data_IF_360757417051
#
_entry.id   IF_360757417051
#
_cell.length_a   1.000
_cell.length_b   1.000
_cell.length_c   1.000
_cell.angle_alpha   90.00
_cell.angle_beta   90.00
_cell.angle_gamma   90.00
#
_symmetry.space_group_name_H-M   'P 1'
#
loop_
_entity.id
_entity.type
_entity.pdbx_description
1 polymer ?
#
# COMPACT_ATOMS: atom_id res chain seq x y z
N UNK A 1 4.75 18.73 6.58
CA UNK A 1 4.47 19.42 4.90
C UNK A 1 5.04 18.38 3.99
N UNK A 2 3.67 17.44 3.69
CA UNK A 2 4.39 16.17 2.76
C UNK A 2 4.59 17.05 1.26
N UNK A 3 5.43 16.52 0.98
CA UNK A 3 6.09 16.58 -0.91
C UNK A 3 5.21 16.45 -2.03
N UNK A 4 4.15 15.62 -1.62
CA UNK A 4 3.36 15.21 -2.22
C UNK A 4 2.37 15.79 -2.60
N UNK A 5 2.21 15.85 -4.07
CA UNK A 5 1.10 17.05 -4.62
C UNK A 5 0.64 16.30 -5.85
N UNK A 6 -0.19 15.31 -5.56
CA UNK A 6 -0.77 14.56 -6.69
C UNK A 6 -1.78 15.01 -7.63
N UNK A 7 -1.59 14.48 -8.92
CA UNK A 7 -2.00 14.87 -10.06
C UNK A 7 -3.66 14.72 -9.74
N UNK A 8 -3.98 13.57 -9.27
CA UNK A 8 -5.46 13.49 -8.89
C UNK A 8 -5.42 12.38 -7.49
N UNK A 9 -6.50 12.69 -6.59
CA UNK A 9 -6.77 11.22 -5.55
C UNK A 9 -8.22 11.12 -5.87
N UNK A 10 -7.84 9.25 -5.42
CA UNK A 10 -9.49 8.92 -5.68
C UNK A 10 -9.71 8.18 -4.30
N UNK A 11 -10.57 8.10 -4.08
CA UNK A 11 -11.58 6.43 -2.99
C UNK A 11 -12.60 6.00 -3.35
N UNK A 12 -11.75 4.52 -2.91
CA UNK A 12 -12.99 3.65 -3.23
C UNK A 12 -14.37 3.59 -2.12
N UNK A 13 -15.52 3.50 -2.39
CA UNK A 13 -16.64 3.80 -2.01
C UNK A 13 -16.97 3.28 -0.53
N UNK A 14 -16.11 2.10 -0.90
CA UNK A 14 -16.06 1.11 0.49
C UNK A 14 -15.40 1.55 2.01
N UNK A 15 -14.87 2.86 1.79
CA UNK A 15 -13.73 3.97 2.20
C UNK A 15 -14.56 4.24 3.43
N UNK A 16 -15.28 5.08 2.74
CA UNK A 16 -16.40 6.27 3.16
C UNK A 16 -17.47 5.52 3.80
N UNK A 17 -18.10 4.47 4.20
CA UNK A 17 -18.53 3.80 5.01
C UNK A 17 -17.63 3.43 6.49
N UNK A 18 -16.37 3.75 6.38
CA UNK A 18 -16.00 3.65 7.32
C UNK A 18 -15.28 4.62 8.18
N UNK A 19 -15.94 5.15 9.15
CA UNK A 19 -15.45 6.62 9.98
C UNK A 19 -13.83 6.19 10.40
N UNK A 20 -13.11 5.61 10.70
CA UNK A 20 -11.93 5.68 10.73
C UNK A 20 -11.23 5.54 9.71
N UNK A 21 -11.65 5.18 8.44
CA UNK A 21 -10.50 5.47 7.30
C UNK A 21 -10.69 7.29 6.68
N UNK A 22 -12.13 7.47 6.70
CA UNK A 22 -12.65 9.10 6.64
C UNK A 22 -11.32 9.68 7.08
N UNK A 23 -11.81 9.50 8.58
CA UNK A 23 -10.33 10.20 9.68
C UNK A 23 -9.00 10.33 9.03
N UNK A 24 -8.79 9.17 9.04
CA UNK A 24 -7.24 8.83 8.55
C UNK A 24 -7.09 9.64 6.94
N UNK A 25 -8.13 9.39 6.12
CA UNK A 25 -7.98 10.14 4.81
C UNK A 25 -7.69 11.59 5.16
N UNK A 26 -8.55 12.19 5.66
CA UNK A 26 -9.08 13.63 5.69
C UNK A 26 -7.45 14.23 6.22
N UNK A 27 -6.75 13.69 7.32
CA UNK A 27 -5.71 13.89 7.84
C UNK A 27 -4.07 14.30 6.84
N UNK A 28 -4.49 12.67 6.12
CA UNK A 28 -3.30 12.57 4.82
C UNK A 28 -3.87 13.89 3.72
N UNK A 29 -5.13 14.13 3.51
CA UNK A 29 -5.36 15.44 2.33
C UNK A 29 -4.76 16.61 3.53
N UNK A 30 -5.40 16.70 4.62
CA UNK A 30 -5.30 18.01 5.11
C UNK A 30 -3.43 18.35 5.15
N UNK A 31 -2.61 17.01 5.63
CA UNK A 31 -1.26 17.63 5.57
C UNK A 31 -0.45 17.46 4.11
N UNK A 32 -1.14 17.47 2.58
CA UNK A 32 -1.07 17.45 1.47
C UNK A 32 -2.01 18.90 0.85
N UNK A 33 -2.05 19.48 2.00
CA UNK A 33 -2.93 20.81 1.78
C UNK A 33 -4.20 20.59 0.40
N UNK A 34 -5.01 19.21 0.40
CA UNK A 34 -6.23 19.27 -0.21
C UNK A 34 -7.10 19.20 0.40
N UNK A 35 -8.37 19.24 0.05
CA UNK A 35 -9.64 19.52 0.46
C UNK A 35 -9.94 17.99 -0.27
N UNK A 36 -11.29 17.08 0.88
CA UNK A 36 -12.03 16.06 0.25
C UNK A 36 -13.06 16.49 -0.87
N UNK A 37 -13.42 17.69 -0.77
CA UNK A 37 -14.10 17.94 -2.14
C UNK A 37 -13.51 17.51 -3.47
N UNK A 38 -12.82 17.60 -3.30
CA UNK A 38 -11.85 17.10 -4.98
C UNK A 38 -11.20 15.82 -5.37
N UNK A 39 -11.86 14.87 -3.96
CA UNK A 39 -11.66 13.99 -4.60
C UNK A 39 -12.69 13.09 -5.18
N UNK A 40 -11.84 12.30 -6.37
CA UNK A 40 -13.01 11.29 -7.08
C UNK A 40 -13.40 9.61 -6.25
N UNK A 41 -14.41 9.81 -6.23
CA UNK A 41 -15.25 8.26 -5.31
C UNK A 41 -15.10 7.40 -6.52
N UNK A 42 -14.19 6.06 -6.24
CA UNK A 42 -14.47 4.95 -7.14
C UNK A 42 -15.67 4.24 -7.20
N UNK A 43 -16.35 3.88 -7.82
CA UNK A 43 -17.58 2.45 -7.51
C UNK A 43 -17.22 1.62 -8.83
N UNK A 44 -17.90 0.70 -8.46
CA UNK A 44 -18.00 -0.86 -9.61
C UNK A 44 -18.61 -0.56 -10.95
N UNK A 45 -19.51 1.05 -11.14
CA UNK A 45 -20.07 1.65 -12.20
C UNK A 45 -19.41 2.31 -12.71
N UNK A 46 -18.26 3.33 -12.32
CA UNK A 46 -17.63 3.94 -12.76
C UNK A 46 -16.24 3.60 -12.70
N UNK A 47 -15.82 2.46 -12.56
CA UNK A 47 -13.94 1.93 -12.65
C UNK A 47 -13.71 2.38 -13.87
N UNK A 48 -14.58 1.78 -15.33
CA UNK A 48 -13.96 2.33 -16.44
C UNK A 48 -13.80 3.18 -16.98
N UNK A 49 -14.39 4.48 -16.56
CA UNK A 49 -14.04 5.52 -16.52
C UNK A 49 -12.83 6.18 -15.96
N UNK A 50 -12.60 5.56 -14.77
CA UNK A 50 -11.57 6.21 -13.87
C UNK A 50 -10.68 5.10 -14.60
N UNK A 51 -10.22 4.30 -14.58
CA UNK A 51 -9.29 3.16 -14.92
C UNK A 51 -8.90 3.89 -16.54
N UNK A 52 -9.51 4.65 -17.19
CA UNK A 52 -9.38 5.03 -18.87
C UNK A 52 -8.56 6.63 -18.27
N UNK A 53 -9.15 7.25 -17.05
CA UNK A 53 -8.51 8.48 -16.51
C UNK A 53 -7.16 8.49 -16.38
N UNK A 54 -7.05 7.16 -15.38
CA UNK A 54 -5.78 6.75 -14.79
C UNK A 54 -4.75 6.78 -15.91
N UNK A 55 -4.81 5.97 -16.92
CA UNK A 55 -4.29 5.48 -18.30
C UNK A 55 -3.78 6.91 -18.86
N UNK A 56 -4.72 7.74 -18.80
CA UNK A 56 -4.40 9.55 -19.23
C UNK A 56 -3.31 10.09 -18.80
N UNK A 57 -3.49 9.95 -17.11
CA UNK A 57 -3.00 10.70 -16.68
C UNK A 57 -1.20 10.54 -16.33
N UNK A 58 -0.90 8.92 -16.18
CA UNK A 58 0.17 8.71 -16.36
C UNK A 58 0.83 7.80 -17.63
N UNK A 59 0.62 7.96 -18.89
CA UNK A 59 1.01 6.97 -20.14
C UNK A 59 2.50 6.73 -19.90
N UNK A 60 2.69 5.62 -20.43
CA UNK A 60 3.52 4.66 -20.15
C UNK A 60 5.26 5.21 -20.44
N UNK A 61 5.07 5.97 -21.80
CA UNK A 61 6.09 6.27 -22.42
C UNK A 61 6.66 7.52 -22.17
N UNK A 62 6.03 8.54 -21.28
CA UNK A 62 6.79 10.20 -20.84
C UNK A 62 7.36 10.16 -19.04
N UNK A 63 7.73 9.05 -19.00
CA UNK A 63 8.65 8.93 -17.60
C UNK A 63 10.30 8.73 -18.21
N UNK A 64 11.04 10.26 -18.01
CA UNK A 64 12.38 10.15 -18.21
C UNK A 64 12.82 9.51 -17.09
N UNK A 65 14.20 8.64 -17.17
CA UNK A 65 14.49 8.21 -16.08
C UNK A 65 15.20 9.58 -15.21
N UNK A 66 14.62 9.74 -13.98
CA UNK A 66 15.64 10.43 -12.88
C UNK A 66 14.03 11.52 -12.42
N UNK A 67 12.71 11.05 -12.80
CA UNK A 67 11.92 12.31 -12.77
C UNK A 67 11.50 12.49 -11.32
N UNK A 68 11.57 13.85 -10.97
CA UNK A 68 11.01 14.13 -9.97
C UNK A 68 9.18 14.23 -9.89
N UNK A 69 8.55 13.74 -11.04
CA UNK A 69 7.16 13.49 -11.14
C UNK A 69 6.54 12.51 -9.93
N UNK A 70 7.60 11.83 -9.20
CA UNK A 70 7.43 10.82 -8.61
C UNK A 70 6.28 10.91 -7.58
N UNK A 71 6.48 12.41 -6.71
CA UNK A 71 5.64 13.23 -5.66
C UNK A 71 4.15 13.41 -6.95
N UNK A 72 4.23 13.76 -7.97
CA UNK A 72 2.79 14.00 -8.46
C UNK A 72 1.84 12.73 -8.83
N UNK A 73 2.52 11.31 -8.34
CA UNK A 73 1.28 10.20 -9.22
C UNK A 73 0.18 10.17 -8.51
N UNK A 74 -1.00 9.79 -9.13
CA UNK A 74 -2.40 10.02 -8.42
C UNK A 74 -2.18 8.84 -7.40
N UNK A 75 -3.39 9.54 -6.22
CA UNK A 75 -3.42 8.67 -5.01
C UNK A 75 -4.85 8.74 -4.97
N UNK A 76 -5.04 6.83 -4.43
CA UNK A 76 -6.05 5.94 -4.30
C UNK A 76 -6.32 5.37 -3.13
N UNK A 77 -6.84 6.39 -2.33
CA UNK A 77 -7.47 5.61 -0.81
C UNK A 77 -8.29 4.51 -1.08
N UNK A 78 -7.92 3.46 -0.25
CA UNK A 78 -8.65 2.08 -0.67
C UNK A 78 -8.91 1.56 1.14
N UNK A 79 -9.65 0.20 0.73
CA UNK A 79 -9.52 -0.52 2.05
C UNK A 79 -9.05 -1.78 1.71
N UNK A 80 -8.03 -2.59 2.26
CA UNK A 80 -7.00 -4.09 2.40
C UNK A 80 -8.10 -4.89 2.54
N UNK A 81 -8.04 -5.61 1.61
CA UNK A 81 -9.27 -6.85 1.78
C UNK A 81 -8.45 -7.61 1.96
N UNK A 82 -7.97 -8.38 2.92
CA UNK A 82 -7.08 -9.43 3.58
C UNK A 82 -7.84 -11.03 2.70
N UNK A 83 -9.41 -11.14 2.49
CA UNK A 83 -9.45 -12.35 1.94
C UNK A 83 -9.76 -12.33 0.51
N UNK A 84 -8.94 -11.51 -0.34
CA UNK A 84 -10.16 -10.66 -1.49
C UNK A 84 -9.68 -12.36 -2.59
N UNK A 85 -10.24 -13.07 -3.19
CA UNK A 85 -10.48 -13.39 -3.98
C UNK A 85 -10.27 -12.66 -5.99
N UNK A 86 -8.66 -12.93 -5.99
CA UNK A 86 -8.35 -12.19 -7.58
C UNK A 86 -9.06 -12.30 -8.66
N UNK A 87 -10.10 -13.31 -8.05
CA UNK A 87 -10.69 -14.12 -9.69
C UNK A 87 -12.13 -13.50 -9.58
N UNK A 88 -12.65 -13.16 -8.27
CA UNK A 88 -13.88 -12.59 -8.68
C UNK A 88 -13.09 -10.71 -9.25
N UNK A 89 -12.45 -10.17 -9.18
CA UNK A 89 -12.15 -9.14 -9.79
C UNK A 89 -12.26 -9.34 -11.10
N UNK A 90 -12.02 -10.28 -11.85
CA UNK A 90 -12.02 -10.92 -13.26
C UNK A 90 -13.22 -10.04 -13.96
N UNK A 91 -14.55 -9.95 -13.43
CA UNK A 91 -16.01 -9.89 -14.38
C UNK A 91 -15.53 -8.19 -14.37
N UNK A 92 -15.15 -6.89 -13.67
CA UNK A 92 -14.65 -5.68 -13.14
C UNK A 92 -13.74 -5.98 -14.20
N UNK A 93 -11.97 -6.50 -14.24
CA UNK A 93 -11.34 -5.81 -15.44
C UNK A 93 -11.40 -5.86 -16.61
N UNK A 94 -12.98 -7.01 -16.77
CA UNK A 94 -13.47 -6.86 -18.41
C UNK A 94 -13.78 -5.89 -18.49
N UNK A 95 -14.75 -5.03 -17.64
CA UNK A 95 -14.86 -3.66 -17.98
C UNK A 95 -14.22 -2.15 -18.50
N UNK A 96 -12.73 -2.69 -17.97
CA UNK A 96 -12.25 -1.57 -17.61
C UNK A 96 -11.95 -0.95 -19.37
N UNK A 97 -11.13 0.01 -19.24
CA UNK A 97 -10.24 0.30 -20.89
C UNK A 97 -9.60 -0.76 -20.89
N UNK A 98 -9.28 -0.62 -22.35
CA UNK A 98 -8.19 -1.55 -22.92
C UNK A 98 -6.89 -1.63 -22.33
N UNK A 99 -6.17 -2.02 -22.29
CA UNK A 99 -4.58 -2.34 -21.51
C UNK A 99 -4.82 -1.79 -20.31
N UNK A 100 -6.09 -1.53 -19.52
CA UNK A 100 -5.51 -1.47 -17.93
C UNK A 100 -5.06 -3.15 -17.37
N UNK A 101 -4.14 -2.77 -16.43
CA UNK A 101 -3.49 -3.49 -15.71
C UNK A 101 -4.16 -4.05 -14.66
N UNK A 102 -4.27 -5.51 -14.44
CA UNK A 102 -4.57 -6.44 -12.98
C UNK A 102 -4.16 -5.74 -12.13
N UNK A 103 -2.77 -5.42 -11.87
CA UNK A 103 -2.25 -4.89 -10.67
C UNK A 103 -3.19 -4.01 -9.81
N UNK A 104 -3.28 -2.55 -11.24
CA UNK A 104 -4.29 -1.76 -11.07
C UNK A 104 -5.64 -1.91 -10.20
N UNK A 105 -6.53 -2.81 -10.69
CA UNK A 105 -8.26 -3.07 -10.45
C UNK A 105 -7.48 -3.98 -8.97
N UNK A 106 -6.40 -4.98 -8.75
CA UNK A 106 -5.75 -5.08 -7.67
C UNK A 106 -5.77 -4.42 -6.03
N UNK A 107 -5.49 -3.43 -6.66
CA UNK A 107 -5.00 -2.07 -6.05
C UNK A 107 -5.72 -1.36 -5.65
N UNK A 108 -7.20 -0.89 -6.61
CA UNK A 108 -8.01 -0.18 -6.32
C UNK A 108 -8.97 -1.17 -4.93
N UNK A 109 -8.90 -2.52 -5.48
CA UNK A 109 -9.87 -3.03 -4.62
C UNK A 109 -9.55 -3.85 -3.13
N UNK A 110 -7.99 -3.11 -3.20
CA UNK A 110 -6.88 -3.14 -1.59
C UNK A 110 -6.75 -5.11 -2.00
N UNK A 111 -6.12 -5.62 -2.79
CA UNK A 111 -6.03 -7.14 -3.06
C UNK A 111 -4.60 -7.21 -2.97
N UNK A 112 -3.70 -6.54 -2.13
CA UNK A 112 -2.35 -6.59 -1.58
C UNK A 112 -1.67 -6.57 -0.57
N UNK A 113 -3.25 -7.14 0.49
CA UNK A 113 -2.79 -7.09 2.26
C UNK A 113 -2.39 -8.28 2.62
N UNK A 114 -2.74 -9.31 1.62
CA UNK A 114 -1.45 -10.92 2.31
C UNK A 114 -0.92 -10.46 2.47
N UNK A 115 -0.37 -11.02 3.85
CA UNK A 115 1.43 -10.99 4.18
C UNK A 115 2.56 -12.16 3.37
N UNK A 116 3.28 -11.65 3.08
CA UNK A 116 4.22 -12.59 2.47
C UNK A 116 5.72 -12.70 3.32
N UNK A 117 5.48 -14.13 3.76
CA UNK A 117 6.19 -15.08 4.32
C UNK A 117 7.61 -15.01 3.38
N UNK A 118 8.99 -14.38 3.51
CA UNK A 118 10.09 -14.06 2.95
C UNK A 118 11.59 -14.75 3.47
N UNK A 119 11.44 -16.45 3.44
CA UNK A 119 12.78 -16.96 3.70
C UNK A 119 14.10 -15.98 3.19
N UNK A 120 14.55 -16.38 3.31
CA UNK A 120 16.43 -15.55 2.68
C UNK A 120 16.66 -17.14 1.52
N UNK A 121 16.71 -16.81 0.35
CA UNK A 121 17.01 -18.01 -0.71
C UNK A 121 18.50 -18.66 -0.55
N UNK A 122 18.18 -19.76 -0.57
CA UNK A 122 19.22 -21.18 -0.65
C UNK A 122 20.47 -20.73 -1.12
N UNK A 123 20.43 -19.65 -2.24
CA UNK A 123 21.94 -19.10 -2.44
C UNK A 123 22.44 -18.12 -1.50
N UNK A 124 21.52 -17.77 -0.64
CA UNK A 124 22.06 -16.61 0.76
C UNK A 124 22.62 -17.32 1.43
N UNK A 125 21.92 -18.44 1.91
CA UNK A 125 22.22 -19.35 3.17
C UNK A 125 23.67 -20.00 2.78
N UNK A 126 24.23 -20.17 1.04
CA UNK A 126 25.25 -20.76 1.13
C UNK A 126 26.32 -19.79 0.93
N UNK A 127 25.99 -18.75 1.05
CA UNK A 127 27.21 -17.19 1.14
C UNK A 127 27.25 -16.55 2.31
N UNK A 128 26.16 -17.27 3.55
CA UNK A 128 26.55 -16.82 4.80
C UNK A 128 25.84 -16.01 4.96
N UNK A 129 24.90 -15.16 3.92
CA UNK A 129 24.43 -14.12 4.27
C UNK A 129 23.35 -14.40 5.50
N UNK A 130 23.37 -13.60 6.51
CA UNK A 130 22.58 -13.26 7.41
C UNK A 130 21.48 -12.42 7.36
N UNK A 131 20.17 -12.82 6.63
CA UNK A 131 19.75 -12.49 5.87
C UNK A 131 18.31 -13.11 7.36
N UNK A 132 17.92 -12.15 8.07
CA UNK A 132 16.14 -13.14 8.86
C UNK A 132 14.93 -13.02 8.02
N UNK A 133 14.56 -14.36 8.24
CA UNK A 133 13.25 -14.70 7.63
C UNK A 133 12.07 -13.43 7.86
N UNK A 134 11.47 -12.81 6.84
CA UNK A 134 10.53 -11.39 6.98
C UNK A 134 9.45 -11.86 6.75
N UNK A 135 8.48 -10.91 7.50
CA UNK A 135 6.89 -10.81 6.83
C UNK A 135 7.00 -9.74 5.89
N UNK A 136 6.28 -9.76 5.10
CA UNK A 136 5.85 -8.45 3.85
C UNK A 136 4.46 -7.73 3.91
N UNK A 137 4.45 -6.98 4.91
CA UNK A 137 3.05 -6.45 5.23
C UNK A 137 2.62 -5.36 4.23
N UNK A 138 1.64 -5.76 3.32
CA UNK A 138 1.32 -4.71 2.10
C UNK A 138 0.42 -4.11 2.75
N UNK A 139 0.56 -2.53 3.41
CA UNK A 139 -0.60 -1.90 3.64
C UNK A 139 -0.41 -0.39 2.57
N UNK A 140 0.57 -0.24 1.82
CA UNK A 140 0.46 0.39 0.48
C UNK A 140 1.20 -0.39 -0.56
N UNK A 141 0.58 0.11 -1.59
CA UNK A 141 1.00 -0.38 -2.89
C UNK A 141 1.59 0.78 -3.77
N UNK A 142 3.05 1.05 -4.68
CA UNK A 142 3.85 1.74 -5.29
C UNK A 142 4.59 2.82 -4.26
N UNK A 143 5.29 4.08 -4.77
CA UNK A 143 6.29 4.25 -4.05
C UNK A 143 6.32 6.40 -4.16
N UNK A 144 6.03 6.99 -4.01
CA UNK A 144 6.29 8.73 -3.64
C UNK A 144 7.33 9.12 -4.35
N UNK A 145 8.44 8.13 -3.71
CA UNK A 145 9.85 8.66 -4.04
C UNK A 145 10.30 8.48 -6.04
N UNK A 146 11.09 9.16 -6.01
CA UNK A 146 12.04 8.93 -7.36
C UNK A 146 13.21 8.83 -7.27
N UNK A 147 13.37 7.81 -6.00
CA UNK A 147 15.09 7.61 -6.38
C UNK A 147 15.90 7.12 -7.85
N UNK A 148 16.79 7.49 -8.19
CA UNK A 148 17.46 6.48 -9.51
C UNK A 148 17.96 5.37 -9.26
N UNK A 149 18.09 4.81 -7.81
CA UNK A 149 18.97 4.04 -7.57
C UNK A 149 17.75 2.75 -7.85
N UNK A 150 16.57 3.04 -7.13
CA UNK A 150 15.54 2.12 -6.76
C UNK A 150 14.94 1.39 -8.26
N UNK A 151 14.78 -0.01 -8.19
CA UNK A 151 13.96 -0.60 -9.21
C UNK A 151 12.73 -0.63 -8.87
N UNK A 152 12.38 -0.63 -7.93
CA UNK A 152 11.04 -0.67 -7.24
C UNK A 152 9.78 0.57 -6.98
N UNK A 153 10.53 1.88 -7.75
CA UNK A 153 9.87 2.59 -7.36
C UNK A 153 9.32 3.35 -8.75
N UNK A 154 10.34 2.47 -9.85
CA UNK A 154 10.13 2.85 -11.48
C UNK A 154 8.94 2.35 -11.96
N UNK A 155 8.13 1.67 -11.60
CA UNK A 155 7.29 0.85 -12.39
C UNK A 155 5.65 1.58 -11.61
N UNK A 156 5.69 1.95 -11.02
CA UNK A 156 4.42 2.98 -9.87
C UNK A 156 3.95 3.60 -10.68
N UNK A 157 2.86 3.64 -11.35
CA UNK A 157 2.10 4.91 -11.68
C UNK A 157 0.93 5.37 -10.97
N UNK A 158 1.29 4.83 -9.84
CA UNK A 158 -0.39 5.24 -8.96
C UNK A 158 0.48 4.96 -7.68
N UNK A 159 0.02 5.24 -6.38
CA UNK A 159 0.05 5.14 -4.97
C UNK A 159 -1.59 4.93 -4.68
N UNK A 160 -1.22 3.27 -4.37
CA UNK A 160 -2.82 2.71 -3.40
C UNK A 160 -2.18 3.06 -2.31
N UNK A 161 -3.16 3.12 -1.33
CA UNK A 161 -2.72 3.41 0.36
C UNK A 161 -4.26 3.02 0.82
N UNK A 162 -4.35 1.81 1.47
CA UNK A 162 -5.13 0.80 2.53
C UNK A 162 -5.18 1.81 3.76
N UNK A 163 -6.67 2.42 4.31
CA UNK A 163 -6.79 3.01 4.91
C UNK A 163 -7.11 2.17 6.57
N UNK A 164 -8.01 0.91 6.09
CA UNK A 164 -8.45 0.05 7.61
C UNK A 164 -7.42 -0.51 8.14
N UNK A 165 -6.13 0.00 8.75
CA UNK A 165 -5.28 -0.78 9.70
C UNK A 165 -5.44 -1.66 11.17
N UNK A 166 -6.66 -0.76 11.32
CA UNK A 166 -6.81 -1.59 12.89
C UNK A 166 -7.32 -2.76 12.56
N UNK A 167 -8.04 -2.65 11.72
CA UNK A 167 -8.72 -4.49 11.03
C UNK A 167 -7.76 -5.23 10.45
N UNK A 168 -6.58 -4.67 9.67
CA UNK A 168 -5.97 -5.73 8.79
C UNK A 168 -4.73 -6.08 10.29
N UNK A 169 -4.64 -5.29 11.18
CA UNK A 169 -3.41 -5.76 12.29
C UNK A 169 -4.01 -6.58 12.73
N UNK A 170 -5.40 -6.59 13.36
CA UNK A 170 -5.86 -7.75 14.55
C UNK A 170 -6.42 -8.82 13.52
N UNK A 171 -6.29 -8.56 12.28
CA UNK A 171 -7.03 -9.63 11.28
C UNK A 171 -5.85 -10.53 10.63
N UNK A 172 -4.64 -9.68 10.68
CA UNK A 172 -3.51 -10.19 9.45
C UNK A 172 -2.39 -10.38 10.96
N UNK A 173 -1.89 -9.72 11.09
CA UNK A 173 -0.71 -9.57 12.13
C UNK A 173 -0.41 -10.26 13.41
N UNK A 174 -1.78 -10.03 13.67
CA UNK A 174 -2.21 -10.78 15.41
C UNK A 174 -1.68 -12.02 14.52
N UNK A 175 -2.74 -13.12 13.87
CA UNK A 175 -2.40 -14.00 13.31
C UNK A 175 -1.13 -14.80 13.00
N UNK A 176 -0.73 -14.01 12.30
CA UNK A 176 1.04 -14.26 11.68
C UNK A 176 1.94 -14.47 12.88
N UNK A 177 1.89 -13.50 13.98
CA UNK A 177 2.76 -13.69 14.75
C UNK A 177 2.54 -14.46 15.79
N UNK A 178 1.39 -15.20 16.02
CA UNK A 178 0.79 -16.02 16.63
C UNK A 178 0.78 -17.32 16.13
N UNK A 179 0.79 -17.67 14.80
CA UNK A 179 1.39 -18.94 14.13
C UNK A 179 2.66 -18.85 13.77
N UNK A 180 3.77 -17.80 13.94
CA UNK A 180 4.81 -18.39 14.24
C UNK A 180 5.82 -17.15 14.23
N UNK A 181 5.85 -17.33 15.72
CA UNK A 181 6.44 -16.32 16.95
C UNK A 181 8.01 -16.39 16.74
N UNK A 182 8.71 -17.27 16.01
CA UNK A 182 10.27 -17.30 15.31
C UNK A 182 10.63 -16.20 14.77
N UNK A 183 9.71 -16.04 13.90
CA UNK A 183 9.52 -14.99 12.61
C UNK A 183 9.19 -13.40 13.56
N UNK A 184 10.35 -12.68 13.74
CA UNK A 184 10.39 -11.28 14.66
C UNK A 184 10.83 -10.03 13.84
N UNK A 185 10.64 -10.16 12.34
CA UNK A 185 10.91 -9.23 11.61
C UNK A 185 9.96 -9.23 10.57
N UNK A 186 9.54 -7.80 10.63
CA UNK A 186 8.40 -7.51 9.78
C UNK A 186 8.69 -6.08 8.83
N UNK A 187 8.68 -6.68 7.40
CA UNK A 187 8.68 -5.09 6.55
C UNK A 187 7.25 -4.28 6.71
N UNK A 188 7.32 -3.54 6.42
CA UNK A 188 5.67 -2.64 7.04
C UNK A 188 5.07 -2.44 5.01
N UNK A 189 6.44 -2.39 4.37
CA UNK A 189 5.86 -1.84 2.84
C UNK A 189 6.81 -2.97 1.70
N UNK A 190 6.31 -3.64 0.98
CA UNK A 190 6.68 -4.12 -0.03
C UNK A 190 7.18 -2.96 -1.05
N UNK A 191 6.68 -2.01 -1.40
CA UNK A 191 7.72 -1.76 -3.10
C UNK A 191 7.38 0.16 -2.67
N UNK A 192 7.67 0.56 -1.06
CA UNK A 192 7.79 2.33 -1.03
C UNK A 192 8.05 2.28 0.41
N UNK A 193 8.11 3.55 0.88
CA UNK A 193 8.89 4.46 1.94
C UNK A 193 7.60 4.96 2.63
N UNK A 194 6.85 4.56 4.07
CA UNK A 194 5.85 5.19 4.85
C UNK A 194 6.46 6.24 5.29
N UNK A 195 7.56 6.44 5.75
CA UNK A 195 8.11 7.96 5.98
C UNK A 195 7.59 9.02 5.60
N UNK A 196 6.91 9.14 4.29
CA UNK A 196 6.25 9.89 3.82
C UNK A 196 5.06 10.18 3.88
N UNK A 197 4.75 9.03 4.55
CA UNK A 197 3.03 9.04 4.84
C UNK A 197 2.89 9.37 6.61
N UNK A 198 3.29 9.13 7.00
CA UNK A 198 3.65 9.50 8.41
C UNK A 198 3.82 10.80 9.32
N UNK A 199 3.53 11.65 10.41
CA UNK A 199 2.27 10.19 11.30
C UNK A 199 1.29 10.48 10.92
N UNK A 200 0.32 10.76 9.70
CA UNK A 200 -0.65 11.23 9.59
C UNK A 200 -1.72 9.63 8.75
N UNK A 201 -0.63 8.60 8.65
CA UNK A 201 -1.20 7.73 8.44
C UNK A 201 -1.29 6.15 9.23
N UNK A 202 -0.29 6.76 10.69
CA UNK A 202 -0.37 6.26 11.88
C UNK A 202 -0.11 4.22 11.61
N UNK A 203 0.60 4.00 10.92
CA UNK A 203 0.83 2.82 10.51
C UNK A 203 2.17 2.15 11.99
N UNK A 204 2.66 2.94 11.69
CA UNK A 204 4.26 2.58 12.68
C UNK A 204 3.57 2.94 14.07
N UNK A 205 2.54 3.35 14.53
CA UNK A 205 2.40 3.82 16.05
C UNK A 205 1.14 2.97 16.63
N UNK A 206 0.03 2.36 15.16
CA UNK A 206 -0.70 1.08 15.82
C UNK A 206 0.23 -0.22 15.11
N UNK A 207 0.77 -0.88 14.51
CA UNK A 207 1.55 -1.73 14.51
C UNK A 207 2.87 -1.81 16.09
N UNK A 208 3.40 -0.76 16.22
CA UNK A 208 3.84 -0.93 17.54
C UNK A 208 3.80 -0.94 18.30
N UNK A 209 2.47 -0.70 18.76
CA UNK A 209 1.41 -0.91 19.85
C UNK A 209 0.90 -2.76 20.37
N UNK A 210 0.69 -3.02 18.69
CA UNK A 210 0.01 -4.66 18.64
C UNK A 210 1.23 -5.35 18.86
N UNK A 211 2.38 -4.87 18.69
CA UNK A 211 3.97 -5.45 18.79
C UNK A 211 4.36 -5.75 20.20
N UNK A 212 3.96 -4.87 20.91
CA UNK A 212 3.94 -4.55 22.06
C UNK A 212 3.27 -5.79 23.26
N UNK A 213 1.87 -5.87 22.70
CA UNK A 213 1.07 -6.94 23.29
C UNK A 213 1.53 -8.70 23.31
N UNK A 214 2.64 -8.43 21.91
CA UNK A 214 3.35 -9.88 22.12
C UNK A 214 4.73 -10.21 22.75
N UNK A 215 5.47 -8.98 22.70
CA UNK A 215 6.74 -9.12 23.57
C UNK A 215 7.18 -9.68 24.75
N UNK A 216 6.20 -9.59 25.85
CA UNK A 216 5.85 -10.64 27.44
C UNK A 216 6.09 -12.06 27.08
N UNK A 217 5.74 -11.95 25.74
CA UNK A 217 4.87 -14.18 25.17
C UNK A 217 6.19 -14.48 24.15
N UNK A 218 6.72 -13.49 23.31
CA UNK A 218 7.60 -14.31 22.53
C UNK A 218 8.89 -13.47 22.65
N UNK A 219 9.54 -12.18 23.10
CA UNK A 219 10.25 -11.63 23.19
C UNK A 219 10.09 -10.35 22.04
N UNK A 220 11.12 -9.90 21.91
CA UNK A 220 11.35 -8.82 20.89
C UNK A 220 11.39 -8.64 19.36
N UNK A 221 10.17 -7.51 19.14
CA UNK A 221 9.95 -7.74 17.82
C UNK A 221 10.34 -6.69 16.94
N UNK A 222 11.14 -6.76 15.67
CA UNK A 222 11.67 -5.46 14.77
C UNK A 222 11.10 -4.88 13.84
N UNK A 223 10.92 -4.26 13.48
CA UNK A 223 10.16 -3.21 12.23
C UNK A 223 11.65 -2.81 11.84
N UNK A 224 11.30 -2.97 9.87
CA UNK A 224 12.16 -2.89 9.48
C UNK A 224 11.66 -1.83 8.34
N UNK A 225 12.31 -0.34 7.97
CA UNK A 225 11.81 -0.07 6.65
C UNK A 225 12.56 -1.03 5.25
N UNK A 226 11.88 -0.80 4.30
CA UNK A 226 12.99 -1.88 2.89
C UNK A 226 14.17 -0.08 2.39
#
# INVERSE_FOLDING_TARGET
>A
MYMLTPLKVYVLDRVLENPVCVDRMERMLGAMGLSPEGVTTITDENLPAVTAELAELWPPSQVPDGDVRAYTRPIIFTTIDVNCNRTDLRPLLATCAHGTSKDLVDSIYGCFGAPIDQHPHERDRRENCVCWPTYNLGTVRGCSHGCLYCGAGRGGKFLAIGLNLEEYIEKVVGPVIEYNPWNRVFRMILSGDLITLEPEYGLHDLFSRKLAEFDDRYGHFHTGSA
#
